data_IF_532355677219
#
_entry.id   IF_532355677219
#
_cell.length_a   1.000
_cell.length_b   1.000
_cell.length_c   1.000
_cell.angle_alpha   90.00
_cell.angle_beta   90.00
_cell.angle_gamma   90.00
#
_symmetry.space_group_name_H-M   'P 1'
#
loop_
_entity.id
_entity.type
_entity.pdbx_description
1 polymer ?
#
# COMPACT_ATOMS: atom_id res chain seq x y z
N UNK A 1 6.65 9.76 13.09
CA UNK A 1 6.84 9.74 11.99
C UNK A 1 7.09 8.29 12.21
N UNK A 2 6.58 7.12 11.02
CA UNK A 2 6.71 5.95 10.87
C UNK A 2 7.74 4.72 10.40
N UNK A 3 8.56 4.05 10.86
CA UNK A 3 9.35 3.17 10.54
C UNK A 3 8.71 2.52 8.88
N UNK A 4 9.00 2.73 7.67
CA UNK A 4 8.39 2.13 6.86
C UNK A 4 9.61 0.70 6.44
N UNK A 5 9.18 -0.38 6.23
CA UNK A 5 9.65 -1.84 5.62
C UNK A 5 8.99 -2.05 4.68
N UNK A 6 9.78 -1.87 3.36
CA UNK A 6 9.13 -2.19 2.03
C UNK A 6 10.13 -3.90 1.65
N UNK A 7 9.20 -4.57 1.33
CA UNK A 7 10.13 -6.18 0.79
C UNK A 7 10.87 -5.95 -0.52
N UNK A 8 11.73 -6.38 -0.54
CA UNK A 8 12.62 -6.10 -2.33
C UNK A 8 11.97 -6.72 -2.85
N UNK A 9 10.86 -7.90 -2.83
CA UNK A 9 10.12 -8.30 -3.96
C UNK A 9 9.39 -7.26 -4.77
N UNK A 10 8.12 -6.50 -3.48
CA UNK A 10 7.80 -5.24 -3.63
C UNK A 10 8.23 -4.10 -4.11
N UNK A 11 9.88 -4.09 -3.57
CA UNK A 11 10.29 -2.56 -4.71
C UNK A 11 10.66 -3.41 -6.00
N UNK A 12 11.07 -4.32 -6.24
CA UNK A 12 11.38 -4.62 -7.88
C UNK A 12 9.96 -4.77 -8.67
N UNK A 13 8.80 -5.35 -8.34
CA UNK A 13 7.18 -4.92 -8.53
C UNK A 13 6.98 -3.27 -8.86
N UNK A 14 7.52 -2.35 -7.92
CA UNK A 14 7.42 -1.20 -7.96
C UNK A 14 8.25 -0.33 -9.42
N UNK A 15 9.67 -0.70 -9.86
CA UNK A 15 10.44 -0.57 -10.71
C UNK A 15 9.54 -1.09 -12.14
N UNK A 16 8.98 -1.87 -11.96
CA UNK A 16 8.06 -2.28 -13.26
C UNK A 16 6.82 -1.63 -13.71
N UNK A 17 6.69 -0.73 -12.61
CA UNK A 17 5.08 0.25 -12.80
C UNK A 17 5.40 1.48 -13.78
N UNK A 18 3.91 1.81 -14.76
CA UNK A 18 4.73 2.89 -15.07
C UNK A 18 5.11 4.20 -14.20
N UNK A 19 5.64 4.84 -14.94
CA UNK A 19 6.11 6.21 -14.13
C UNK A 19 5.22 6.91 -13.23
N UNK A 20 4.16 7.07 -13.82
CA UNK A 20 3.20 8.15 -12.99
C UNK A 20 2.39 7.36 -12.21
N UNK A 21 2.56 6.33 -12.28
CA UNK A 21 1.55 5.04 -11.03
C UNK A 21 2.42 5.12 -9.98
N UNK A 22 3.78 5.15 -10.22
CA UNK A 22 5.02 5.30 -9.21
C UNK A 22 4.76 6.40 -8.49
N UNK A 23 5.20 7.23 -8.88
CA UNK A 23 5.22 8.64 -8.40
C UNK A 23 3.71 8.69 -7.28
N UNK A 24 2.84 8.46 -7.79
CA UNK A 24 1.15 8.12 -7.49
C UNK A 24 1.52 7.60 -5.97
N UNK A 25 1.95 5.73 -5.94
CA UNK A 25 2.07 5.30 -5.10
C UNK A 25 3.54 5.63 -4.26
N UNK A 26 4.36 5.81 -4.86
CA UNK A 26 5.05 6.90 -3.72
C UNK A 26 4.56 8.00 -2.58
N UNK A 27 4.21 9.00 -3.64
CA UNK A 27 3.11 9.92 -2.78
C UNK A 27 2.19 9.22 -1.62
N UNK A 28 1.66 8.22 -2.22
CA UNK A 28 0.79 7.59 -1.01
C UNK A 28 1.58 6.69 0.18
N UNK A 29 2.55 6.34 0.05
CA UNK A 29 3.65 6.06 0.83
C UNK A 29 4.65 6.77 1.90
N UNK A 30 4.83 8.33 1.38
CA UNK A 30 5.05 9.49 2.28
C UNK A 30 3.26 9.75 3.14
N UNK A 31 2.14 9.91 2.91
CA UNK A 31 1.33 9.93 3.58
C UNK A 31 1.78 8.77 4.37
N UNK A 32 1.99 7.62 4.56
CA UNK A 32 1.55 6.62 5.55
C UNK A 32 2.99 6.81 6.64
N UNK A 33 3.90 7.14 5.87
CA UNK A 33 5.36 7.33 6.51
C UNK A 33 4.92 8.81 8.06
N UNK A 34 4.24 9.46 7.35
CA UNK A 34 3.85 10.65 8.67
C UNK A 34 2.71 10.50 9.45
N UNK A 35 1.70 9.22 8.96
CA UNK A 35 1.24 9.02 9.68
C UNK A 35 -0.78 9.07 9.12
N UNK A 36 -0.40 10.08 7.89
CA UNK A 36 -1.51 10.10 7.36
C UNK A 36 -2.76 8.59 6.85
N UNK A 37 -3.27 8.10 7.92
CA UNK A 37 -3.96 6.67 7.02
C UNK A 37 -5.65 7.26 7.23
N UNK A 38 -5.58 8.62 6.67
CA UNK A 38 -6.76 9.14 5.71
C UNK A 38 -7.46 7.76 4.72
N UNK A 39 -8.94 7.59 4.77
CA UNK A 39 -9.64 6.87 3.57
C UNK A 39 -8.77 5.02 3.61
N UNK A 40 -8.34 5.02 4.56
CA UNK A 40 -7.23 3.45 4.52
C UNK A 40 -8.91 2.68 5.20
N UNK A 41 -8.43 1.72 4.87
CA UNK A 41 -9.61 0.40 5.63
C UNK A 41 -9.05 -1.12 5.93
N UNK A 42 -9.38 -0.67 7.00
CA UNK A 42 -8.83 -2.41 7.36
C UNK A 42 -9.54 -3.77 6.27
N UNK A 43 -8.59 -4.72 6.26
CA UNK A 43 -9.17 -5.94 5.65
C UNK A 43 -9.89 -7.10 6.35
N UNK A 44 -10.49 -7.59 6.24
CA UNK A 44 -11.32 -8.80 6.13
C UNK A 44 -10.86 -10.01 5.90
N UNK A 45 -11.84 -11.10 6.43
CA UNK A 45 -11.34 -12.65 6.05
C UNK A 45 -9.90 -12.55 6.05
N UNK A 46 -9.29 -13.30 5.53
CA UNK A 46 -7.56 -13.91 5.51
C UNK A 46 -6.47 -12.88 5.76
N UNK A 47 -6.71 -11.55 5.12
CA UNK A 47 -6.17 -10.54 5.43
C UNK A 47 -6.17 -9.83 6.70
N UNK A 48 -6.98 -9.98 7.86
CA UNK A 48 -7.29 -9.34 8.95
C UNK A 48 -5.89 -9.08 9.63
N UNK A 49 -5.62 -7.79 10.09
CA UNK A 49 -5.19 -6.73 10.99
C UNK A 49 -4.37 -6.44 9.56
N UNK A 50 -4.55 -6.25 8.77
CA UNK A 50 -3.67 -5.51 7.46
C UNK A 50 -4.71 -4.41 7.11
N UNK A 51 -4.29 -3.60 6.47
CA UNK A 51 -5.18 -2.30 5.92
C UNK A 51 -4.63 -2.04 4.43
N UNK A 52 -5.63 -1.07 3.84
CA UNK A 52 -5.36 -1.23 2.79
C UNK A 52 -5.47 0.66 2.10
N UNK A 53 -4.74 1.13 1.95
CA UNK A 53 -4.37 2.33 1.08
C UNK A 53 -5.15 2.53 -0.67
N UNK A 54 -5.64 3.41 -0.96
CA UNK A 54 -5.86 3.49 -2.35
C UNK A 54 -4.56 4.80 -2.73
N UNK A 55 -4.18 4.52 -4.26
CA UNK A 55 -3.58 4.56 -4.69
C UNK A 55 -3.72 4.68 -6.42
N UNK A 56 -5.16 5.15 -6.70
CA UNK A 56 -5.50 5.39 -8.22
C UNK A 56 -6.19 3.77 -8.07
N UNK A 57 -5.42 3.11 -9.37
CA UNK A 57 -5.92 1.77 -9.83
C UNK A 57 -5.06 0.76 -9.15
N UNK A 58 -4.16 1.35 -7.82
CA UNK A 58 -3.32 0.56 -7.01
C UNK A 58 -3.92 0.75 -5.48
N UNK A 59 -3.71 -0.32 -5.05
CA UNK A 59 -4.11 -0.43 -3.90
C UNK A 59 -2.56 -1.34 -2.70
N UNK A 60 -2.25 -0.23 -2.28
CA UNK A 60 -1.42 -0.23 -0.69
C UNK A 60 -1.37 -0.99 0.20
N UNK A 61 -1.34 -2.40 0.08
CA UNK A 61 -1.83 -3.28 1.75
C UNK A 61 -0.76 -2.99 2.80
N UNK A 62 -0.91 -2.82 3.94
CA UNK A 62 0.37 -2.54 4.82
C UNK A 62 -0.16 -3.09 5.88
N UNK A 63 0.72 -3.83 6.89
CA UNK A 63 0.55 -3.94 8.09
C UNK A 63 0.95 -3.14 9.35
N UNK A 64 0.19 -2.61 10.42
CA UNK A 64 1.19 -1.63 10.86
C UNK A 64 0.78 -1.86 12.82
N UNK A 65 2.03 -1.91 12.95
CA UNK A 65 2.38 -2.73 14.18
C UNK A 65 3.02 -1.28 15.31
N UNK A 66 2.72 -1.25 15.99
CA UNK A 66 3.30 0.05 16.83
C UNK A 66 3.45 1.01 16.22
N UNK A 67 4.74 2.10 15.68
CA UNK A 67 5.37 2.73 15.05
C UNK A 67 6.25 2.47 13.63
N UNK A 68 5.86 1.09 13.10
CA UNK A 68 6.41 0.38 12.18
C UNK A 68 5.10 -0.12 10.71
N UNK A 69 5.16 0.19 10.02
CA UNK A 69 4.11 0.07 9.09
C UNK A 69 5.12 -0.89 7.94
N UNK A 70 4.90 -1.78 7.88
CA UNK A 70 4.69 -3.30 6.89
C UNK A 70 4.25 -2.93 5.69
N UNK A 71 4.77 -2.65 4.43
CA UNK A 71 3.98 -2.71 3.30
C UNK A 71 4.27 -4.33 2.43
N UNK A 72 3.53 -5.02 2.72
CA UNK A 72 3.04 -6.69 2.64
C UNK A 72 3.18 -6.59 0.63
N UNK A 73 2.22 -5.28 0.28
CA UNK A 73 1.71 -5.91 -1.08
C UNK A 73 1.34 -4.40 -1.88
N UNK A 74 1.70 -4.76 -2.98
CA UNK A 74 0.88 -3.24 -4.13
C UNK A 74 0.14 -4.41 -5.05
N UNK A 75 -1.15 -4.16 -5.53
CA UNK A 75 -1.79 -4.93 -6.28
C UNK A 75 -2.54 -4.04 -7.21
N UNK A 76 -2.57 -3.95 -8.19
CA UNK A 76 -3.87 -3.59 -9.32
C UNK A 76 -5.26 -3.58 -8.92
N UNK A 77 -6.26 -3.03 -8.81
CA UNK A 77 -7.56 -3.14 -9.10
C UNK A 77 -8.05 -2.28 -9.82
N UNK A 78 -8.30 -3.97 -11.39
CA UNK A 78 -9.35 -4.06 -12.36
C UNK A 78 -10.73 -4.18 -11.51
N UNK A 79 -11.50 -2.94 -11.87
CA UNK A 79 -12.83 -3.53 -11.48
C UNK A 79 -13.55 -4.46 -11.85
N UNK A 80 -13.32 -4.88 -12.43
CA UNK A 80 -13.80 -6.62 -13.15
C UNK A 80 -13.38 -7.33 -12.65
N UNK A 81 -12.55 -7.82 -11.73
CA UNK A 81 -12.43 -9.03 -10.93
C UNK A 81 -12.63 -8.79 -9.30
N UNK A 82 -13.67 -8.15 -9.24
CA UNK A 82 -13.92 -7.78 -7.69
C UNK A 82 -15.71 -8.44 -7.29
N UNK A 83 -16.42 -8.23 -8.69
CA UNK A 83 -17.84 -8.91 -8.59
C UNK A 83 -17.80 -10.71 -9.20
#
# INVERSE_FOLDING_TARGET
MFKLIIPKDIEKDMRNFPKEKNILILKKIEELKIGNFTNDKALKGKYKGKFRKRAGDYRIIYLKENNILLITLIRIAHRKEVY
#
